data_IF_075772764495
#
_entry.id   IF_075772764495
#
_cell.length_a   1.000
_cell.length_b   1.000
_cell.length_c   1.000
_cell.angle_alpha   90.00
_cell.angle_beta   90.00
_cell.angle_gamma   90.00
#
_symmetry.space_group_name_H-M   'P 1'
#
loop_
_entity.id
_entity.type
_entity.pdbx_description
1 polymer ?
#
# COMPACT_ATOMS: atom_id res chain seq x y z
N UNK A 1 2.89 -12.71 -8.97
CA UNK A 1 1.23 -12.32 -8.18
C UNK A 1 0.23 -12.14 -9.06
N UNK A 2 -1.19 -11.90 -8.25
CA UNK A 2 -2.34 -11.80 -9.05
C UNK A 2 -2.56 -10.47 -8.72
N UNK A 3 -2.69 -9.35 -9.90
CA UNK A 3 -2.95 -7.89 -9.35
C UNK A 3 -4.72 -7.89 -8.25
N UNK A 4 -4.11 -7.11 -6.93
CA UNK A 4 -5.32 -7.17 -5.91
C UNK A 4 -5.47 -5.53 -6.14
N UNK A 5 -6.67 -4.76 -5.98
CA UNK A 5 -7.01 -3.72 -5.95
C UNK A 5 -8.25 -3.32 -4.89
N UNK A 6 -7.81 -1.97 -4.34
CA UNK A 6 -9.19 -1.31 -3.31
C UNK A 6 -9.86 -0.52 -4.27
N UNK A 7 -10.42 0.17 -3.29
CA UNK A 7 -11.19 1.39 -4.00
C UNK A 7 -11.63 2.28 -2.75
N UNK A 8 -10.98 3.46 -2.27
CA UNK A 8 -12.28 4.36 -1.36
C UNK A 8 -13.30 4.69 -2.03
N UNK A 9 -14.35 4.58 -1.42
CA UNK A 9 -15.94 4.90 -1.73
C UNK A 9 -15.80 6.22 -0.77
N UNK A 10 -16.22 7.06 -1.83
CA UNK A 10 -16.05 8.43 -0.93
C UNK A 10 -17.81 8.69 -0.65
N UNK A 11 -18.69 7.91 -0.74
CA UNK A 11 -20.01 8.02 -0.25
C UNK A 11 -20.04 7.38 0.92
N UNK A 12 -19.90 5.84 1.09
CA UNK A 12 -19.90 5.18 2.31
C UNK A 12 -18.13 5.91 3.24
N UNK A 13 -17.44 5.89 2.87
CA UNK A 13 -16.20 6.20 3.38
C UNK A 13 -15.64 5.33 4.29
N UNK A 14 -15.26 4.52 2.87
CA UNK A 14 -14.80 2.80 3.30
C UNK A 14 -14.15 2.50 2.14
N UNK A 15 -12.99 1.95 2.45
CA UNK A 15 -12.21 0.79 1.86
C UNK A 15 -12.73 -0.32 0.92
N UNK A 16 -12.97 -0.63 0.02
CA UNK A 16 -13.59 -1.51 -0.53
C UNK A 16 -13.06 -2.56 -1.70
N UNK A 17 -13.00 -3.53 -1.61
CA UNK A 17 -12.33 -4.16 -2.81
C UNK A 17 -13.26 -4.35 -4.18
N UNK A 18 -12.06 -4.61 -5.45
CA UNK A 18 -12.71 -4.13 -6.34
C UNK A 18 -13.06 -5.62 -6.93
N UNK A 19 -13.85 -5.62 -7.26
CA UNK A 19 -14.82 -7.50 -8.04
C UNK A 19 -14.18 -7.44 -9.48
N UNK A 20 -14.38 -6.52 -10.36
CA UNK A 20 -13.86 -6.50 -11.70
C UNK A 20 -13.17 -5.27 -12.12
N UNK A 21 -12.19 -5.23 -13.03
CA UNK A 21 -11.67 -3.97 -13.81
C UNK A 21 -12.60 -4.30 -15.30
N UNK A 22 -13.56 -3.43 -16.07
CA UNK A 22 -13.40 -3.26 -17.55
C UNK A 22 -12.39 -2.55 -18.43
N UNK A 23 -11.25 -2.69 -18.83
CA UNK A 23 -9.66 -1.61 -19.29
C UNK A 23 -10.14 -1.27 -20.45
N UNK A 24 -11.55 -1.86 -21.37
CA UNK A 24 -11.91 -1.23 -22.36
C UNK A 24 -13.01 -0.29 -22.07
N UNK A 25 -13.67 -0.12 -21.37
CA UNK A 25 -14.82 0.93 -21.07
C UNK A 25 -14.27 1.87 -19.96
N UNK A 26 -13.13 2.10 -18.89
CA UNK A 26 -12.29 2.27 -18.26
C UNK A 26 -13.40 2.61 -17.23
N UNK A 27 -13.72 1.12 -16.33
CA UNK A 27 -14.85 0.98 -15.47
C UNK A 27 -14.08 -0.02 -14.25
N UNK A 28 -14.80 0.29 -13.63
CA UNK A 28 -14.09 -0.51 -12.11
C UNK A 28 -15.63 -0.64 -11.06
N UNK A 29 -15.84 -2.02 -10.74
CA UNK A 29 -16.74 -2.56 -10.12
C UNK A 29 -16.12 -2.96 -8.70
N UNK A 30 -16.90 -2.66 -7.51
CA UNK A 30 -16.15 -2.91 -6.30
C UNK A 30 -17.70 -3.19 -5.43
N UNK A 31 -17.26 -3.87 -3.83
CA UNK A 31 -18.04 -4.20 -3.35
C UNK A 31 -18.39 -3.39 -2.18
N UNK A 32 -19.79 -2.76 -2.06
CA UNK A 32 -19.98 -1.65 -0.94
C UNK A 32 -20.21 -2.44 0.48
N UNK A 33 -20.55 -3.66 0.53
CA UNK A 33 -20.83 -4.44 1.62
C UNK A 33 -20.65 -6.16 1.09
N UNK A 34 -20.34 -6.61 2.20
CA UNK A 34 -19.72 -8.34 2.16
C UNK A 34 -20.86 -9.00 3.39
N UNK A 35 -21.16 -10.07 3.09
CA UNK A 35 -22.25 -10.80 4.08
C UNK A 35 -20.91 -10.84 5.21
N UNK A 36 -22.06 -12.06 6.21
CA UNK A 36 -21.82 -12.10 7.46
C UNK A 36 -20.11 -13.08 7.37
N UNK A 37 -20.13 -13.54 5.95
CA UNK A 37 -18.74 -14.69 5.81
C UNK A 37 -18.18 -14.24 4.59
N UNK A 38 -18.15 -12.85 4.76
CA UNK A 38 -16.77 -11.89 3.32
C UNK A 38 -17.12 -12.06 2.10
N UNK A 39 -18.45 -12.75 1.78
CA UNK A 39 -18.51 -12.95 0.56
C UNK A 39 -19.62 -11.54 -0.17
N UNK A 40 -18.58 -10.80 -1.41
CA UNK A 40 -19.36 -10.14 -1.80
C UNK A 40 -20.97 -9.99 -2.38
N UNK A 41 -21.47 -9.14 -1.93
CA UNK A 41 -23.73 -9.33 -2.27
C UNK A 41 -23.51 -8.57 -3.72
N UNK A 42 -24.25 -9.42 -4.34
CA UNK A 42 -23.71 -8.93 -5.88
C UNK A 42 -24.86 -7.38 -6.34
N UNK A 43 -25.87 -7.14 -5.27
CA UNK A 43 -27.14 -6.07 -5.44
C UNK A 43 -25.80 -4.32 -4.95
N UNK A 44 -24.80 -5.03 -3.95
CA UNK A 44 -24.19 -3.54 -3.44
C UNK A 44 -22.94 -3.72 -4.56
N UNK A 45 -22.36 -4.11 -5.24
CA UNK A 45 -21.89 -3.93 -6.03
C UNK A 45 -22.23 -2.54 -6.58
N UNK A 46 -21.21 -1.79 -7.04
CA UNK A 46 -21.29 -0.39 -7.16
C UNK A 46 -20.26 -0.38 -8.81
N UNK A 47 -20.70 0.21 -10.02
CA UNK A 47 -19.62 0.22 -10.93
C UNK A 47 -19.42 2.02 -11.44
N UNK A 48 -17.89 2.46 -11.43
CA UNK A 48 -17.68 3.39 -11.37
C UNK A 48 -16.65 4.40 -12.59
N UNK A 49 -16.93 4.98 -13.34
CA UNK A 49 -15.59 4.95 -14.22
C UNK A 49 -14.43 5.21 -13.19
N UNK A 50 -12.68 4.77 -13.81
CA UNK A 50 -11.56 4.40 -12.84
C UNK A 50 -11.31 6.05 -12.44
N UNK A 51 -11.63 7.25 -13.19
CA UNK A 51 -11.29 8.45 -13.24
C UNK A 51 -12.27 9.23 -12.50
N UNK A 52 -12.68 8.60 -11.82
CA UNK A 52 -13.61 9.20 -10.55
C UNK A 52 -13.81 8.59 -9.33
N UNK A 53 -13.12 7.76 -9.18
CA UNK A 53 -12.49 6.87 -7.78
C UNK A 53 -11.15 7.01 -7.49
N UNK A 54 -10.58 6.74 -6.50
CA UNK A 54 -9.35 6.71 -5.94
C UNK A 54 -9.12 4.82 -6.28
N UNK A 55 -8.62 4.54 -7.38
CA UNK A 55 -8.28 3.37 -7.44
C UNK A 55 -6.85 3.19 -7.00
N UNK A 56 -6.54 2.19 -5.92
CA UNK A 56 -5.19 1.76 -5.47
C UNK A 56 -4.69 0.47 -5.86
N UNK A 57 -3.88 0.50 -6.33
CA UNK A 57 -2.96 -1.26 -6.58
C UNK A 57 -2.63 -1.86 -5.23
N UNK A 58 -2.71 -3.27 -5.34
CA UNK A 58 -1.67 -3.91 -4.13
C UNK A 58 -0.09 -3.77 -4.48
N UNK A 59 0.84 -3.87 -3.40
CA UNK A 59 2.25 -3.58 -3.87
C UNK A 59 2.85 -4.87 -3.93
N UNK A 60 2.01 -5.84 -3.42
CA UNK A 60 2.58 -7.53 -3.28
C UNK A 60 3.37 -8.21 -1.98
N UNK A 61 3.15 -6.81 -0.92
CA UNK A 61 3.93 -7.38 0.34
C UNK A 61 2.17 -8.22 0.71
N UNK A 62 2.50 -8.92 1.68
CA UNK A 62 1.87 -9.41 2.97
C UNK A 62 2.26 -9.59 4.28
N UNK A 63 1.85 -8.26 5.01
CA UNK A 63 2.04 -8.41 6.40
C UNK A 63 1.78 -9.24 7.09
N UNK A 64 1.89 -10.47 7.92
CA UNK A 64 0.86 -10.93 8.76
C UNK A 64 -0.49 -11.17 8.72
N UNK A 65 -0.63 -11.92 7.12
CA UNK A 65 -2.19 -11.72 6.52
C UNK A 65 -2.66 -10.65 6.22
N UNK A 66 -2.16 -9.12 5.62
CA UNK A 66 -2.66 -7.68 5.69
C UNK A 66 -1.68 -7.51 4.44
N UNK A 67 -2.65 -7.73 3.02
CA UNK A 67 -1.94 -7.18 1.88
C UNK A 67 -1.70 -5.54 1.98
N UNK A 68 -0.62 -5.35 1.76
CA UNK A 68 -0.41 -4.17 1.31
C UNK A 68 -0.56 -3.23 0.19
N UNK A 69 -1.53 -1.84 -0.09
CA UNK A 69 -1.97 -1.29 -0.72
C UNK A 69 -1.23 -0.21 -1.15
N UNK A 70 -1.49 0.60 -3.03
CA UNK A 70 -0.87 2.18 -2.35
C UNK A 70 -2.33 3.24 -1.44
N UNK A 71 -1.30 4.34 -0.88
CA UNK A 71 -2.59 4.45 0.12
C UNK A 71 -1.94 4.45 1.39
N UNK A 72 -2.00 3.17 1.72
CA UNK A 72 -1.45 2.67 3.29
C UNK A 72 -0.29 3.88 3.65
N UNK A 73 -0.43 3.94 4.56
CA UNK A 73 0.90 4.47 6.10
C UNK A 73 1.69 3.48 6.79
N UNK A 74 3.06 3.42 6.57
CA UNK A 74 3.57 2.46 6.78
C UNK A 74 5.30 3.42 7.44
N UNK A 75 5.13 2.61 8.42
CA UNK A 75 6.60 3.14 9.23
C UNK A 75 7.56 1.97 8.70
N UNK A 76 8.80 2.43 8.38
CA UNK A 76 9.50 1.28 8.09
C UNK A 76 11.28 1.38 8.85
N UNK A 77 11.29 0.86 9.89
CA UNK A 77 12.59 0.66 10.29
C UNK A 77 13.71 0.24 9.74
N UNK A 78 14.80 -0.07 9.45
CA UNK A 78 16.35 -0.88 9.24
C UNK A 78 17.61 -0.18 9.07
N UNK A 79 18.42 -1.72 9.65
CA UNK A 79 20.01 -1.45 9.88
C UNK A 79 20.23 -2.16 8.81
N UNK A 80 21.12 -1.52 8.02
CA UNK A 80 21.88 -2.44 6.80
C UNK A 80 23.23 -1.69 6.92
N UNK A 81 24.07 -3.02 6.49
CA UNK A 81 25.70 -2.87 6.34
C UNK A 81 25.50 -2.52 5.08
N UNK A 82 26.15 -1.25 4.33
CA UNK A 82 26.35 -1.02 3.13
C UNK A 82 28.09 -0.95 2.79
N UNK A 83 28.47 -1.73 1.78
CA UNK A 83 29.78 -1.49 1.32
C UNK A 83 29.90 -2.93 0.98
N UNK A 84 31.01 -2.86 0.42
CA UNK A 84 32.41 -4.50 -0.22
C UNK A 84 33.54 -4.25 1.09
N UNK A 85 34.23 -5.28 1.74
CA UNK A 85 35.09 -5.63 3.02
C UNK A 85 35.88 -4.56 2.84
N UNK A 86 35.81 -3.43 3.48
CA UNK A 86 36.50 -2.89 4.19
C UNK A 86 35.98 -1.68 5.16
N UNK A 87 35.10 -1.00 4.03
CA UNK A 87 34.71 0.70 5.11
C UNK A 87 33.09 0.20 5.33
N UNK A 88 33.08 -0.44 6.66
CA UNK A 88 31.55 -0.63 6.71
C UNK A 88 30.52 0.29 7.03
N UNK A 89 29.76 0.60 6.26
CA UNK A 89 28.68 2.01 6.91
C UNK A 89 27.40 1.33 7.49
N UNK A 90 26.52 1.88 8.60
CA UNK A 90 25.32 1.58 8.81
C UNK A 90 24.75 2.55 8.51
N UNK A 91 23.50 2.25 7.52
CA UNK A 91 22.70 2.79 7.20
C UNK A 91 21.27 2.81 7.91
N UNK A 92 20.89 3.60 9.03
CA UNK A 92 19.69 3.75 9.68
C UNK A 92 18.99 4.16 8.99
N UNK A 93 17.56 3.61 8.64
CA UNK A 93 16.53 4.10 7.77
C UNK A 93 15.28 3.79 8.99
N UNK A 94 14.92 4.90 8.90
CA UNK A 94 13.63 5.71 9.53
C UNK A 94 12.79 6.07 8.84
N UNK A 95 12.03 6.05 8.50
CA UNK A 95 10.90 6.12 7.41
C UNK A 95 9.35 6.33 8.08
N UNK A 96 8.47 7.64 7.75
CA UNK A 96 7.06 6.66 7.98
C UNK A 96 6.06 7.65 6.54
N UNK A 97 5.50 7.35 5.71
CA UNK A 97 4.97 7.77 4.97
C UNK A 97 3.64 7.04 4.10
N UNK A 98 3.12 7.67 3.06
CA UNK A 98 2.56 7.13 2.26
C UNK A 98 2.97 6.27 1.54
N UNK A 99 2.24 4.99 1.07
CA UNK A 99 2.91 4.22 -0.04
C UNK A 99 2.54 4.75 -1.55
N UNK A 100 3.53 5.07 -2.17
CA UNK A 100 2.87 5.49 -3.66
C UNK A 100 3.69 4.72 -4.99
N UNK A 101 2.84 4.81 -6.00
CA UNK A 101 4.15 4.23 -7.00
C UNK A 101 4.17 5.26 -7.95
N UNK A 102 5.51 5.39 -8.26
CA UNK A 102 5.74 6.39 -9.64
C UNK A 102 6.85 6.11 -10.55
N UNK A 103 7.65 5.84 -11.32
CA UNK A 103 8.00 5.62 -12.10
C UNK A 103 9.21 5.10 -11.87
N UNK A 104 9.84 5.14 -10.59
CA UNK A 104 10.89 4.78 -9.85
C UNK A 104 10.76 3.62 -9.43
N UNK A 105 10.05 3.28 -8.86
CA UNK A 105 8.92 2.39 -8.23
C UNK A 105 7.76 2.09 -7.12
N UNK A 106 7.53 1.47 -6.16
CA UNK A 106 7.16 1.81 -4.96
C UNK A 106 8.15 2.90 -4.05
N UNK A 107 7.50 3.54 -3.22
CA UNK A 107 7.97 5.02 -2.42
C UNK A 107 7.29 4.88 -0.72
N UNK A 108 7.64 4.70 -0.07
CA UNK A 108 6.91 5.13 0.97
C UNK A 108 7.63 6.18 2.06
N UNK A 109 6.92 7.76 1.59
CA UNK A 109 7.12 8.95 1.97
C UNK A 109 8.36 9.25 0.55
N UNK A 110 9.67 9.62 1.63
CA UNK A 110 10.68 10.10 -0.04
C UNK A 110 11.59 9.14 -0.01
N UNK A 111 11.05 7.78 0.67
CA UNK A 111 12.12 6.05 0.85
C UNK A 111 11.44 5.24 -0.55
N UNK A 112 12.37 5.08 -1.54
CA UNK A 112 11.67 4.13 -2.07
C UNK A 112 12.25 2.35 -1.56
N UNK A 113 10.96 1.82 -1.60
CA UNK A 113 10.77 0.29 -1.25
C UNK A 113 12.02 -0.24 -1.55
N UNK A 114 12.34 -0.68 -2.68
CA UNK A 114 13.98 -1.50 -2.85
C UNK A 114 14.49 -0.90 -1.80
N UNK A 115 15.49 0.09 -1.51
CA UNK A 115 16.24 0.66 -0.77
C UNK A 115 16.06 0.09 0.61
N UNK A 116 14.44 -0.32 1.09
CA UNK A 116 14.25 -0.97 2.69
C UNK A 116 14.81 -2.80 2.04
N UNK A 117 15.07 -3.17 1.00
CA UNK A 117 15.28 -4.46 0.96
C UNK A 117 16.92 -4.62 0.23
N UNK A 118 17.31 -3.93 -0.33
CA UNK A 118 18.44 -3.82 -1.41
C UNK A 118 20.22 -3.87 -1.26
N UNK A 119 20.30 -4.74 0.19
CA UNK A 119 21.31 -4.53 0.74
C UNK A 119 21.78 -6.19 1.19
N UNK A 120 23.30 -6.19 0.66
CA UNK A 120 24.95 -7.31 0.44
C UNK A 120 24.23 -7.90 1.68
N UNK A 121 24.46 -7.49 2.64
CA UNK A 121 23.96 -8.06 4.20
C UNK A 121 23.19 -6.76 4.86
N UNK A 122 21.94 -8.05 4.83
CA UNK A 122 20.96 -7.47 5.85
C UNK A 122 20.78 -8.06 7.56
N UNK A 123 21.49 -7.61 8.27
CA UNK A 123 22.04 -7.72 9.37
C UNK A 123 20.80 -8.54 10.54
N UNK A 124 20.12 -7.57 10.07
CA UNK A 124 18.54 -7.62 10.76
C UNK A 124 17.36 -7.13 9.60
N UNK A 125 16.30 -7.97 9.83
CA UNK A 125 15.48 -7.87 9.22
C UNK A 125 14.28 -6.67 9.21
N UNK A 126 14.44 -5.96 8.05
CA UNK A 126 13.91 -4.29 8.72
C UNK A 126 12.30 -4.78 8.67
N UNK A 127 11.68 -3.68 10.30
CA UNK A 127 10.62 -3.62 10.40
C UNK A 127 9.58 -2.88 9.52
N UNK A 128 8.46 -3.71 9.71
CA UNK A 128 7.63 -2.58 8.77
C UNK A 128 6.63 -2.89 9.31
N UNK A 129 5.54 -1.41 9.52
CA UNK A 129 4.31 -1.56 10.16
C UNK A 129 3.51 -0.66 9.89
N UNK A 130 2.20 -1.54 9.23
CA UNK A 130 1.16 -0.66 9.02
C UNK A 130 0.60 0.36 10.08
N UNK A 131 0.26 1.64 10.19
CA UNK A 131 -0.28 2.45 10.83
C UNK A 131 -1.62 2.86 10.54
N UNK A 132 -1.81 2.79 9.27
CA UNK A 132 -3.60 3.31 8.75
C UNK A 132 -3.61 3.30 7.06
N UNK A 133 -4.34 3.92 6.74
CA UNK A 133 -4.14 4.83 5.44
C UNK A 133 -4.58 6.44 4.94
N UNK A 134 -4.18 6.94 3.91
CA UNK A 134 -4.60 8.31 3.87
C UNK A 134 -6.00 8.65 3.83
N UNK A 135 -7.15 7.97 4.04
CA UNK A 135 -8.84 7.98 3.70
C UNK A 135 -8.78 7.66 4.66
N UNK A 136 -9.04 6.62 5.71
CA UNK A 136 -9.32 6.05 7.04
C UNK A 136 -8.82 6.48 8.31
N UNK A 137 -7.65 6.97 8.16
CA UNK A 137 -6.33 7.95 8.67
C UNK A 137 -6.42 9.31 8.26
N UNK A 138 -6.53 10.27 8.15
CA UNK A 138 -6.31 11.25 7.75
C UNK A 138 -5.70 11.97 8.73
N UNK A 139 -5.84 12.02 9.68
CA UNK A 139 -5.46 12.52 10.98
C UNK A 139 -3.44 12.20 11.16
N UNK A 140 -3.10 11.05 10.72
CA UNK A 140 -1.69 10.37 10.70
C UNK A 140 -1.25 11.47 9.49
N UNK A 141 -1.49 12.05 8.93
CA UNK A 141 -1.02 12.82 7.44
C UNK A 141 -0.26 13.95 7.91
N UNK A 142 -0.91 14.52 9.68
CA UNK A 142 -0.54 15.84 10.16
C UNK A 142 0.53 15.73 10.87
N UNK A 143 0.87 14.09 10.94
CA UNK A 143 1.87 13.81 12.20
C UNK A 143 3.36 13.62 11.56
N UNK A 144 3.26 13.03 10.17
CA UNK A 144 4.05 12.82 9.03
C UNK A 144 5.41 13.98 8.29
N UNK A 145 4.45 15.32 8.82
CA UNK A 145 5.25 16.58 8.51
C UNK A 145 7.25 16.36 8.82
#
# INVERSE_FOLDING_TARGET
>A
MMPKYRVWDTETKKICEVVALDLHNSEVSYSTKENEYGKVIKEFIKTEKMADVELMQSIGINLCGRELYEGDILKVVSTKLWGIERDKTYIYLDATGVVTRDHIGTMIGDVQLMRVFDAEEVREMPTIEYLGNKFENPELLEEIE
#
